data_IF_633898656760
#
_entry.id   IF_633898656760
#
_cell.length_a   1.000
_cell.length_b   1.000
_cell.length_c   1.000
_cell.angle_alpha   90.00
_cell.angle_beta   90.00
_cell.angle_gamma   90.00
#
_symmetry.space_group_name_H-M   'P 1'
#
loop_
_entity.id
_entity.type
_entity.pdbx_description
1 polymer ?
#
# COMPACT_ATOMS: atom_id res chain seq x y z
N UNK A 1 91.48 -23.22 0.82
CA UNK A 1 92.09 -23.43 -0.96
C UNK A 1 91.89 -22.85 -1.74
N UNK A 2 92.22 -21.80 -2.16
CA UNK A 2 92.47 -20.84 -3.03
C UNK A 2 91.77 -20.81 -4.35
N UNK A 3 92.34 -19.33 -4.46
CA UNK A 3 92.99 -18.24 -5.46
C UNK A 3 91.64 -18.44 -6.69
N UNK A 4 91.44 -17.46 -7.14
CA UNK A 4 92.76 -16.38 -7.89
C UNK A 4 91.67 -15.59 -8.84
N UNK A 5 91.79 -14.34 -8.60
CA UNK A 5 92.11 -13.65 -10.25
C UNK A 5 91.58 -13.53 -10.90
N UNK A 6 91.64 -12.15 -11.64
CA UNK A 6 91.47 -10.53 -11.92
C UNK A 6 91.21 -10.82 -13.69
N UNK A 7 91.28 -9.27 -13.71
CA UNK A 7 91.44 -8.60 -14.58
C UNK A 7 90.44 -8.02 -15.76
N UNK A 8 89.78 -7.22 -16.31
CA UNK A 8 90.11 -5.74 -16.14
C UNK A 8 89.32 -4.85 -17.27
N UNK A 9 89.41 -4.15 -17.25
CA UNK A 9 89.39 -3.16 -18.07
C UNK A 9 87.89 -2.84 -18.76
N UNK A 10 86.95 -1.80 -19.07
CA UNK A 10 87.57 -0.46 -19.06
C UNK A 10 86.03 0.20 -19.79
N UNK A 11 85.60 0.91 -20.02
CA UNK A 11 85.13 2.68 -20.21
C UNK A 11 84.38 1.98 -21.51
N UNK A 12 83.06 3.11 -21.29
CA UNK A 12 82.64 4.38 -22.25
C UNK A 12 81.34 4.51 -22.33
N UNK A 13 80.90 5.64 -21.65
CA UNK A 13 79.59 7.02 -22.29
C UNK A 13 79.17 6.12 -22.77
N UNK A 14 77.81 6.41 -22.46
CA UNK A 14 76.68 6.05 -23.39
C UNK A 14 75.67 6.88 -22.21
N UNK A 15 75.45 8.11 -22.24
CA UNK A 15 73.85 8.68 -21.38
C UNK A 15 72.43 8.38 -22.03
N UNK A 16 72.07 7.72 -22.09
CA UNK A 16 70.34 7.83 -22.14
C UNK A 16 69.46 8.42 -20.98
N UNK A 17 68.80 9.47 -21.20
CA UNK A 17 68.33 9.98 -20.41
C UNK A 17 66.71 9.34 -20.85
N UNK A 18 66.46 8.75 -19.76
CA UNK A 18 65.03 8.14 -19.66
C UNK A 18 64.19 9.21 -19.17
N UNK A 19 63.58 10.03 -20.47
CA UNK A 19 62.44 10.62 -20.30
C UNK A 19 60.92 9.72 -19.65
N UNK A 20 60.79 9.53 -19.04
CA UNK A 20 59.70 9.16 -18.14
C UNK A 20 58.61 10.49 -18.32
N UNK A 21 57.67 10.13 -19.42
CA UNK A 21 56.83 10.62 -19.29
C UNK A 21 55.70 10.22 -18.51
N UNK A 22 55.89 10.99 -17.77
CA UNK A 22 53.92 10.63 -16.74
C UNK A 22 52.98 11.53 -17.51
N UNK A 23 52.08 10.58 -18.49
CA UNK A 23 51.25 10.05 -18.78
C UNK A 23 50.13 10.82 -17.41
N UNK A 24 49.81 11.60 -17.28
CA UNK A 24 48.43 12.13 -15.95
C UNK A 24 47.29 11.74 -16.40
N UNK A 25 46.72 10.45 -16.56
CA UNK A 25 45.61 9.96 -17.07
C UNK A 25 44.41 11.18 -16.47
N UNK A 26 44.10 11.77 -17.00
CA UNK A 26 42.61 12.15 -17.00
C UNK A 26 41.52 11.43 -16.83
N UNK A 27 41.43 11.12 -15.69
CA UNK A 27 40.24 10.30 -15.82
C UNK A 27 39.27 11.58 -15.78
N UNK A 28 38.98 10.82 -17.23
CA UNK A 28 37.10 11.26 -17.48
C UNK A 28 36.32 10.48 -16.71
N UNK A 29 35.54 10.92 -15.69
CA UNK A 29 34.51 10.48 -15.25
C UNK A 29 33.67 10.27 -16.00
N UNK A 30 33.28 8.86 -16.30
CA UNK A 30 32.63 8.58 -17.32
C UNK A 30 30.76 8.81 -16.88
N UNK A 31 29.83 9.47 -17.68
CA UNK A 31 28.75 9.73 -17.49
C UNK A 31 28.02 8.64 -16.50
N UNK A 32 27.87 8.86 -14.84
CA UNK A 32 27.54 8.51 -13.56
C UNK A 32 25.83 8.16 -14.81
N UNK A 33 25.85 6.71 -15.04
CA UNK A 33 24.35 6.32 -14.87
C UNK A 33 23.56 7.12 -14.17
N UNK A 34 22.77 8.01 -14.54
CA UNK A 34 21.65 8.79 -13.68
C UNK A 34 20.08 7.57 -14.22
N UNK A 35 19.77 7.74 -12.70
CA UNK A 35 18.26 6.36 -12.54
C UNK A 35 17.50 7.37 -12.04
N UNK A 36 16.30 7.34 -12.82
CA UNK A 36 14.91 7.75 -12.54
C UNK A 36 14.40 7.13 -11.40
N UNK A 37 13.57 7.52 -10.73
CA UNK A 37 13.10 6.82 -9.25
C UNK A 37 11.47 7.89 -9.22
N UNK A 38 10.47 7.69 -9.29
CA UNK A 38 8.99 7.95 -8.59
C UNK A 38 8.46 7.53 -7.61
N UNK A 39 8.01 8.26 -7.45
CA UNK A 39 7.05 8.26 -5.91
C UNK A 39 5.97 9.28 -6.19
N UNK A 40 5.01 9.06 -5.21
CA UNK A 40 3.55 9.62 -4.67
C UNK A 40 3.71 10.33 -4.04
N UNK A 41 3.30 12.01 -4.07
CA UNK A 41 2.70 12.34 -2.73
C UNK A 41 1.56 12.98 -2.72
N UNK A 42 0.66 12.55 -1.89
CA UNK A 42 -0.85 14.14 -1.53
C UNK A 42 -0.15 15.14 -0.32
N UNK A 43 -0.44 16.00 -1.11
CA UNK A 43 -0.29 17.37 -0.28
C UNK A 43 -1.68 17.93 0.43
N UNK A 44 -2.39 18.36 1.47
CA UNK A 44 -3.28 18.79 2.08
C UNK A 44 -3.01 20.14 2.84
N UNK A 45 -3.63 21.20 2.85
CA UNK A 45 -3.65 22.95 3.47
C UNK A 45 -3.70 22.40 5.23
N UNK A 46 -4.44 23.73 5.74
CA UNK A 46 -4.37 23.55 7.31
C UNK A 46 -5.53 23.31 7.69
N UNK A 47 -6.70 23.37 6.43
CA UNK A 47 -8.16 23.07 6.86
C UNK A 47 -8.23 21.41 5.91
N UNK A 48 -7.45 20.86 5.47
CA UNK A 48 -7.79 19.32 5.08
C UNK A 48 -7.77 19.65 3.50
N UNK A 49 -7.91 20.92 2.92
CA UNK A 49 -7.67 20.69 1.28
C UNK A 49 -6.60 20.21 0.45
N UNK A 50 -6.57 19.60 -0.05
CA UNK A 50 -6.22 19.29 -1.52
C UNK A 50 -5.43 21.02 -2.02
N UNK A 51 -3.53 20.66 -1.59
CA UNK A 51 -3.06 21.72 -3.01
C UNK A 51 -3.03 20.97 -4.06
N UNK A 52 -3.07 21.87 -5.07
CA UNK A 52 -3.62 20.90 -6.35
C UNK A 52 -2.61 22.49 -7.25
N UNK A 53 -2.01 22.79 -6.60
CA UNK A 53 -1.11 24.07 -7.89
C UNK A 53 0.42 23.94 -7.19
N UNK A 54 0.59 22.92 -7.02
CA UNK A 54 2.29 23.02 -6.96
C UNK A 54 3.16 22.59 -7.87
N UNK A 55 4.20 23.20 -8.21
CA UNK A 55 5.58 23.24 -9.06
C UNK A 55 6.23 22.58 -8.65
N UNK A 56 7.21 22.24 -9.42
CA UNK A 56 8.64 21.40 -9.29
C UNK A 56 8.93 22.23 -8.05
N UNK A 57 9.45 23.45 -7.66
CA UNK A 57 10.56 24.38 -7.46
C UNK A 57 10.01 24.12 -5.33
N UNK A 58 8.83 23.93 -5.46
CA UNK A 58 8.06 23.58 -4.44
C UNK A 58 7.97 22.06 -3.15
N UNK A 59 8.92 20.96 -4.20
CA UNK A 59 9.35 19.85 -3.71
C UNK A 59 10.83 19.47 -3.43
N UNK A 60 11.63 19.23 -2.33
CA UNK A 60 12.51 18.69 -2.43
C UNK A 60 12.32 17.02 -2.56
N UNK A 61 13.21 16.30 -2.42
CA UNK A 61 13.45 14.94 -2.70
C UNK A 61 14.71 14.45 -2.12
N UNK A 62 14.86 13.53 -1.47
CA UNK A 62 16.24 13.11 -0.78
C UNK A 62 16.08 11.22 -0.55
N UNK A 63 16.94 10.88 -1.29
CA UNK A 63 16.79 9.50 -1.33
C UNK A 63 18.44 9.20 -0.37
N UNK A 64 18.11 8.31 0.76
CA UNK A 64 19.32 7.94 1.49
C UNK A 64 20.31 9.28 1.72
N UNK A 65 19.47 10.21 2.31
CA UNK A 65 19.74 11.99 2.69
C UNK A 65 20.54 12.45 1.98
N UNK A 66 20.15 12.09 0.04
CA UNK A 66 21.21 12.66 -0.66
C UNK A 66 20.08 13.91 -1.60
N UNK A 67 20.45 14.77 -2.29
CA UNK A 67 19.07 15.43 -2.25
C UNK A 67 19.20 15.12 -3.87
N UNK A 68 18.07 14.68 -4.63
CA UNK A 68 17.74 14.48 -5.80
C UNK A 68 16.82 15.42 -6.24
N UNK A 69 17.34 15.37 -7.75
CA UNK A 69 16.75 16.82 -8.76
C UNK A 69 15.44 15.90 -9.02
N UNK A 70 14.44 16.97 -9.03
CA UNK A 70 12.80 16.92 -9.48
C UNK A 70 12.88 17.07 -10.62
N UNK A 71 12.61 16.26 -11.75
CA UNK A 71 12.31 16.38 -13.33
C UNK A 71 11.24 16.36 -13.76
N UNK A 72 10.09 16.23 -12.72
CA UNK A 72 8.76 16.14 -13.27
C UNK A 72 7.69 15.77 -12.12
N UNK A 73 6.76 16.66 -12.25
CA UNK A 73 5.62 16.60 -11.48
C UNK A 73 4.60 16.99 -11.94
N UNK A 74 3.73 15.67 -12.27
CA UNK A 74 2.35 15.11 -12.82
C UNK A 74 1.14 15.44 -11.86
N UNK A 75 0.15 15.86 -11.95
CA UNK A 75 -1.42 15.74 -10.81
C UNK A 75 -1.80 14.19 -11.42
N UNK A 76 -2.23 13.09 -10.56
CA UNK A 76 -2.29 11.65 -10.52
C UNK A 76 -3.85 11.91 -9.75
N UNK A 77 -5.28 11.36 -10.75
CA UNK A 77 -6.31 11.43 -10.47
C UNK A 77 -6.80 10.10 -10.66
N UNK A 78 -6.73 9.14 -9.16
CA UNK A 78 -6.91 7.52 -8.84
C UNK A 78 -7.71 7.32 -7.99
N UNK A 79 -8.72 7.37 -8.24
CA UNK A 79 -9.68 7.00 -7.12
C UNK A 79 -10.00 5.95 -6.26
N UNK A 80 -10.18 5.76 -5.04
CA UNK A 80 -10.77 4.37 -4.61
C UNK A 80 -11.68 3.97 -4.98
N UNK A 81 -11.88 2.48 -5.24
CA UNK A 81 -12.63 1.19 -5.42
C UNK A 81 -12.76 0.60 -4.05
N UNK A 82 -14.19 0.84 -3.41
CA UNK A 82 -14.02 0.22 -1.64
C UNK A 82 -15.09 -1.39 -2.15
N UNK A 83 -14.35 -2.33 -1.96
CA UNK A 83 -15.37 -3.96 -1.80
C UNK A 83 -15.70 -3.84 -0.24
N UNK A 84 -16.69 -3.77 0.52
CA UNK A 84 -17.25 -4.35 1.62
C UNK A 84 -17.36 -6.17 1.17
N UNK A 85 -17.23 -6.52 2.22
CA UNK A 85 -17.32 -7.73 2.43
C UNK A 85 -18.11 -8.25 3.48
N UNK A 86 -18.66 -8.38 4.36
CA UNK A 86 -19.80 -9.23 5.33
C UNK A 86 -20.07 -10.41 5.49
N UNK A 87 -19.06 -11.01 6.85
CA UNK A 87 -20.14 -12.22 7.11
C UNK A 87 -21.47 -12.29 7.38
N UNK A 88 -22.08 -13.42 7.00
CA UNK A 88 -23.35 -13.68 7.34
C UNK A 88 -23.87 -15.13 7.74
N UNK A 89 -22.85 -15.49 8.30
CA UNK A 89 -22.81 -16.73 9.24
C UNK A 89 -23.62 -16.72 10.90
N UNK A 90 -23.93 -18.39 11.41
CA UNK A 90 -24.39 -18.40 12.63
C UNK A 90 -23.97 -17.17 13.55
N UNK A 91 -22.90 -16.36 13.88
CA UNK A 91 -22.73 -15.29 14.77
C UNK A 91 -23.65 -14.10 14.82
N UNK A 92 -22.87 -13.93 13.33
CA UNK A 92 -23.54 -12.46 12.56
C UNK A 92 -25.25 -12.66 12.79
N UNK A 93 -25.51 -13.71 12.34
CA UNK A 93 -27.24 -14.03 12.06
C UNK A 93 -27.99 -13.21 13.56
N UNK A 94 -27.44 -13.72 14.63
CA UNK A 94 -27.70 -13.24 16.14
C UNK A 94 -27.82 -11.56 16.20
N UNK A 95 -26.81 -10.85 15.44
CA UNK A 95 -26.58 -9.50 15.62
C UNK A 95 -26.91 -8.68 14.52
N UNK A 96 -27.64 -9.61 13.24
CA UNK A 96 -27.76 -8.80 11.90
C UNK A 96 -28.85 -7.29 11.90
N UNK A 97 -29.32 -7.49 13.41
CA UNK A 97 -29.78 -5.77 13.00
C UNK A 97 -28.83 -4.45 13.15
N UNK A 98 -27.47 -5.34 14.22
CA UNK A 98 -26.58 -4.36 14.38
C UNK A 98 -25.60 -3.77 13.04
N UNK A 99 -25.63 -5.15 12.27
CA UNK A 99 -24.51 -5.27 11.74
C UNK A 99 -25.15 -3.66 10.84
N UNK A 100 -26.33 -4.56 10.07
CA UNK A 100 -27.49 -3.43 9.42
C UNK A 100 -27.00 -2.24 9.59
N UNK A 101 -27.72 -1.67 10.58
CA UNK A 101 -27.39 -0.35 11.46
C UNK A 101 -25.81 0.21 11.21
N UNK A 102 -24.54 -0.67 11.37
CA UNK A 102 -23.19 -0.13 11.66
C UNK A 102 -23.40 -0.02 10.03
N UNK A 103 -23.92 -0.85 9.37
CA UNK A 103 -23.44 -0.63 7.36
C UNK A 103 -24.17 0.36 6.69
N UNK A 104 -24.93 0.97 7.50
CA UNK A 104 -26.18 2.09 6.97
C UNK A 104 -25.37 3.56 7.55
N UNK A 105 -24.80 3.25 8.36
CA UNK A 105 -24.31 4.49 9.20
C UNK A 105 -22.49 4.45 8.44
N UNK A 106 -22.25 3.64 8.01
CA UNK A 106 -21.10 3.16 7.31
C UNK A 106 -21.03 3.84 5.78
N UNK A 107 -21.71 3.43 5.05
CA UNK A 107 -22.24 4.15 3.70
C UNK A 107 -22.47 5.40 3.84
N UNK A 108 -23.60 5.98 5.05
CA UNK A 108 -23.59 7.83 4.60
C UNK A 108 -22.51 8.58 5.31
N UNK A 109 -21.47 7.88 5.91
CA UNK A 109 -20.33 8.63 6.08
C UNK A 109 -18.96 8.53 5.11
N UNK A 110 -19.49 7.85 3.80
CA UNK A 110 -18.71 7.43 2.43
C UNK A 110 -18.89 8.66 1.69
N UNK A 111 -17.86 9.23 1.56
CA UNK A 111 -17.70 10.16 0.21
C UNK A 111 -18.68 9.57 -0.79
N UNK A 112 -19.41 10.25 -1.44
CA UNK A 112 -20.27 10.00 -2.10
C UNK A 112 -20.09 9.70 -3.76
N UNK A 113 -19.17 9.80 -3.81
CA UNK A 113 -17.86 9.92 -5.58
C UNK A 113 -17.30 8.61 -5.33
N UNK A 114 -16.99 7.47 -4.14
CA UNK A 114 -16.44 6.26 -3.99
C UNK A 114 -17.39 5.29 -4.51
N UNK A 115 -16.96 4.88 -5.38
CA UNK A 115 -17.87 3.38 -6.16
C UNK A 115 -17.22 2.38 -5.30
N UNK A 116 -18.63 1.87 -4.52
CA UNK A 116 -18.85 1.02 -3.56
C UNK A 116 -19.33 -0.55 -4.19
N UNK A 117 -18.56 -1.43 -3.22
CA UNK A 117 -19.91 -3.00 -4.11
C UNK A 117 -19.86 -3.65 -2.53
N UNK A 118 -21.03 -4.19 -2.55
CA UNK A 118 -21.32 -5.30 -1.19
C UNK A 118 -21.63 -6.53 -1.71
N UNK A 119 -20.90 -7.42 -1.21
CA UNK A 119 -20.80 -8.98 -0.63
C UNK A 119 -20.91 -9.38 0.63
N UNK A 120 -22.14 -10.35 0.75
CA UNK A 120 -21.72 -11.68 2.04
C UNK A 120 -20.96 -12.92 1.42
N UNK A 121 -20.27 -13.71 2.43
CA UNK A 121 -18.81 -14.20 2.65
C UNK A 121 -18.96 -15.74 2.87
N UNK A 122 -20.86 -16.11 3.30
CA UNK A 122 -20.83 -17.52 3.50
C UNK A 122 -21.78 -17.89 2.50
N UNK A 123 -21.76 -19.47 2.26
CA UNK A 123 -21.27 -20.59 2.03
C UNK A 123 -19.86 -19.67 1.41
N UNK A 124 -20.13 -19.02 0.48
CA UNK A 124 -18.82 -18.34 -0.55
C UNK A 124 -19.08 -17.00 -0.90
N UNK A 125 -18.22 -16.18 -1.17
CA UNK A 125 -19.01 -14.60 -1.92
C UNK A 125 -19.49 -14.31 -2.62
N UNK A 126 -20.82 -14.08 -2.33
CA UNK A 126 -21.81 -13.54 -3.43
C UNK A 126 -21.55 -11.99 -3.44
N UNK A 127 -21.92 -11.64 -4.58
CA UNK A 127 -22.51 -9.99 -4.82
C UNK A 127 -23.93 -9.85 -4.60
N UNK A 128 -23.79 -9.09 -3.67
CA UNK A 128 -25.37 -8.26 -3.20
C UNK A 128 -25.81 -6.85 -3.57
N UNK A 129 -24.13 -6.05 -3.91
CA UNK A 129 -24.75 -5.03 -4.62
C UNK A 129 -23.25 -5.36 -5.82
N UNK A 130 -23.38 -4.97 -6.87
CA UNK A 130 -22.40 -4.52 -7.61
C UNK A 130 -21.80 -2.94 -7.68
N UNK A 131 -20.69 -2.73 -7.91
CA UNK A 131 -20.07 -1.70 -7.56
C UNK A 131 -20.93 -0.81 -8.14
N UNK A 132 -20.86 0.75 -7.30
CA UNK A 132 -22.25 1.51 -7.63
C UNK A 132 -21.71 2.73 -6.42
N UNK A 133 -21.73 3.91 -7.28
CA UNK A 133 -21.87 5.22 -6.03
C UNK A 133 -23.55 5.97 -5.67
N UNK A 134 -24.18 4.81 -6.30
CA UNK A 134 -25.87 4.97 -5.61
C UNK A 134 -26.09 4.33 -4.72
N UNK A 135 -25.76 5.13 -3.48
CA UNK A 135 -26.53 5.12 -1.93
C UNK A 135 -27.49 4.41 -1.73
N UNK A 136 -28.70 4.70 -2.55
CA UNK A 136 -29.87 3.84 -2.59
C UNK A 136 -29.93 2.94 -2.21
N UNK A 137 -29.00 2.60 -3.50
CA UNK A 137 -28.77 1.04 -4.18
C UNK A 137 -28.25 0.22 -2.71
N UNK A 138 -27.15 0.68 -2.51
CA UNK A 138 -26.39 0.15 -1.10
C UNK A 138 -26.99 -0.19 0.12
N UNK A 139 -27.96 0.67 0.53
CA UNK A 139 -28.74 0.87 1.52
C UNK A 139 -30.20 0.09 1.42
N UNK A 140 -30.53 -0.36 0.23
CA UNK A 140 -31.04 -1.64 -0.49
C UNK A 140 -30.71 -2.88 -0.33
N UNK A 141 -29.45 -2.54 -0.84
CA UNK A 141 -28.47 -4.25 -0.68
C UNK A 141 -28.54 -4.58 0.25
N UNK A 142 -28.20 -3.76 1.80
CA UNK A 142 -27.71 -4.13 3.22
C UNK A 142 -29.12 -4.99 3.61
N UNK A 143 -30.84 -4.54 3.15
CA UNK A 143 -31.62 -5.48 3.49
C UNK A 143 -31.58 -6.69 2.83
N UNK A 144 -31.02 -7.01 1.36
CA UNK A 144 -30.62 -8.25 1.61
C UNK A 144 -30.28 -9.03 1.99
N UNK A 145 -28.87 -8.73 2.83
CA UNK A 145 -28.38 -9.46 3.52
C UNK A 145 -28.70 -10.76 4.29
N UNK A 146 -29.06 -11.69 3.93
CA UNK A 146 -29.84 -13.01 4.51
C UNK A 146 -28.80 -13.44 5.43
N UNK A 147 -29.31 -14.37 6.54
CA UNK A 147 -28.50 -15.38 7.46
C UNK A 147 -28.38 -16.63 6.33
N UNK A 148 -26.77 -16.90 6.96
CA UNK A 148 -26.32 -18.37 6.10
C UNK A 148 -26.24 -19.40 7.17
N UNK A 149 -26.12 -20.82 7.17
CA UNK A 149 -25.99 -21.83 8.03
C UNK A 149 -24.38 -22.24 7.79
N UNK A 150 -23.32 -21.87 6.64
CA UNK A 150 -22.70 -22.43 6.41
C UNK A 150 -21.28 -21.39 7.35
N UNK A 151 -20.45 -22.44 7.13
CA UNK A 151 -19.07 -21.65 7.89
C UNK A 151 -18.42 -20.76 7.39
N UNK A 152 -17.91 -19.72 7.68
CA UNK A 152 -17.30 -18.68 7.29
C UNK A 152 -16.35 -18.91 6.42
N UNK A 153 -16.16 -18.26 5.43
CA UNK A 153 -15.14 -19.09 4.24
C UNK A 153 -13.84 -17.32 4.05
N UNK A 154 -13.40 -16.89 5.55
CA UNK A 154 -13.13 -15.60 5.47
C UNK A 154 -11.63 -15.18 4.55
N UNK A 155 -10.87 -16.37 4.69
CA UNK A 155 -9.25 -16.37 3.77
C UNK A 155 -9.62 -16.61 2.23
N UNK A 156 -11.19 -17.55 1.75
CA UNK A 156 -11.35 -17.98 0.46
C UNK A 156 -11.43 -16.53 -0.23
N UNK A 157 -12.95 -15.84 0.69
CA UNK A 157 -13.02 -14.41 0.41
C UNK A 157 -11.96 -13.40 -0.10
N UNK A 158 -11.31 -13.00 0.99
CA UNK A 158 -10.01 -12.37 0.93
C UNK A 158 -9.38 -12.81 -0.35
N UNK A 159 -9.15 -14.06 -0.91
CA UNK A 159 -8.13 -14.01 -1.71
C UNK A 159 -8.93 -13.91 -3.38
N UNK A 160 -10.33 -14.72 -3.02
CA UNK A 160 -11.40 -14.00 -4.26
C UNK A 160 -11.34 -12.83 -4.33
N UNK A 161 -11.31 -11.48 -3.37
CA UNK A 161 -11.59 -10.39 -3.19
C UNK A 161 -10.16 -9.72 -3.94
N UNK A 162 -9.31 -10.36 -4.15
CA UNK A 162 -7.60 -10.23 -4.84
C UNK A 162 -7.62 -10.42 -5.92
N UNK A 163 -8.58 -11.43 -6.33
CA UNK A 163 -8.73 -11.91 -8.11
C UNK A 163 -9.49 -11.00 -8.54
N UNK A 164 -10.55 -10.10 -7.88
CA UNK A 164 -10.86 -9.38 -8.43
C UNK A 164 -10.28 -7.99 -8.81
N UNK A 165 -9.23 -7.43 -7.84
CA UNK A 165 -8.26 -6.55 -7.66
C UNK A 165 -7.74 -6.51 -9.48
N UNK A 166 -7.37 -7.94 -9.59
CA UNK A 166 -6.51 -8.32 -10.85
C UNK A 166 -6.99 -8.16 -11.82
N UNK A 167 -8.18 -8.49 -11.87
CA UNK A 167 -9.29 -8.69 -13.19
C UNK A 167 -9.70 -7.23 -13.07
N UNK A 168 -9.73 -6.06 -12.33
CA UNK A 168 -10.26 -4.51 -12.98
C UNK A 168 -9.49 -3.78 -13.59
N UNK A 169 -9.34 -3.33 -14.47
CA UNK A 169 -8.31 -2.83 -15.66
C UNK A 169 -8.28 -1.43 -15.10
N UNK A 170 -9.26 -0.85 -14.92
CA UNK A 170 -9.57 0.10 -14.17
C UNK A 170 -8.39 0.96 -13.33
N UNK A 171 -8.47 2.28 -13.98
CA UNK A 171 -7.15 3.11 -12.92
C UNK A 171 -7.57 3.33 -11.71
N UNK A 172 -7.68 3.00 -10.45
CA UNK A 172 -7.81 2.93 -9.22
C UNK A 172 -7.07 2.21 -8.15
N UNK A 173 -7.01 2.40 -6.54
CA UNK A 173 -6.82 1.86 -5.69
C UNK A 173 -7.78 1.21 -5.11
N UNK A 174 -7.56 -0.55 -5.14
CA UNK A 174 -8.68 -1.19 -4.42
C UNK A 174 -8.49 -1.06 -2.53
N UNK A 175 -9.70 -1.01 -2.44
CA UNK A 175 -9.87 -0.77 -0.58
C UNK A 175 -11.12 -2.19 -0.63
N UNK A 176 -9.93 -3.06 0.54
CA UNK A 176 -11.02 -4.02 0.96
C UNK A 176 -11.55 -3.57 2.12
N UNK A 177 -13.10 -3.86 2.90
CA UNK A 177 -13.51 -3.53 3.95
C UNK A 177 -14.29 -5.08 4.57
N UNK A 178 -13.69 -5.94 5.24
CA UNK A 178 -14.21 -6.82 5.36
C UNK A 178 -14.50 -6.69 7.28
N UNK A 179 -15.74 -7.00 7.14
CA UNK A 179 -16.49 -7.29 8.56
C UNK A 179 -17.17 -8.79 8.95
N UNK A 180 -16.41 -9.15 9.70
CA UNK A 180 -16.09 -10.96 10.15
C UNK A 180 -16.55 -11.31 11.12
N UNK A 181 -16.47 -12.56 11.67
CA UNK A 181 -16.59 -12.94 12.92
C UNK A 181 -15.13 -14.23 12.72
N UNK A 182 -14.54 -14.26 13.98
CA UNK A 182 -13.68 -15.15 14.53
C UNK A 182 -13.56 -16.57 14.57
N UNK A 183 -15.08 -17.02 14.22
CA UNK A 183 -15.68 -18.51 15.03
C UNK A 183 -15.63 -19.15 13.31
N UNK A 184 -14.40 -19.66 13.11
CA UNK A 184 -14.28 -21.16 12.01
C UNK A 184 -14.02 -20.76 10.50
N UNK A 185 -13.23 -20.56 9.87
CA UNK A 185 -13.16 -20.80 8.38
C UNK A 185 -13.01 -21.64 7.88
N UNK A 186 -13.44 -22.78 7.41
CA UNK A 186 -12.98 -23.69 6.22
C UNK A 186 -12.48 -23.19 5.46
N UNK A 187 -10.95 -23.58 5.72
CA UNK A 187 -9.91 -22.65 4.67
C UNK A 187 -9.70 -24.03 3.90
N UNK A 188 -9.97 -23.56 1.81
CA UNK A 188 -9.53 -24.27 1.21
C UNK A 188 -8.12 -24.05 0.24
N UNK A 189 -8.31 -22.72 0.96
CA UNK A 189 -6.85 -21.90 0.25
C UNK A 189 -5.78 -22.35 0.64
N UNK A 190 -4.89 -22.59 0.41
CA UNK A 190 -3.25 -23.37 0.13
C UNK A 190 -2.30 -21.93 0.08
N UNK A 191 -0.86 -22.13 0.78
CA UNK A 191 0.15 -21.13 0.80
C UNK A 191 0.18 -20.51 -0.34
N UNK A 192 0.47 -21.44 -1.48
CA UNK A 192 0.14 -20.67 -2.88
C UNK A 192 -0.79 -19.58 -3.28
N UNK A 193 -2.05 -19.80 -2.46
CA UNK A 193 -2.84 -18.66 -2.70
C UNK A 193 -2.87 -17.89 -1.87
N UNK A 194 -2.02 -17.85 -0.83
CA UNK A 194 -1.87 -16.76 0.20
C UNK A 194 -0.53 -15.79 -0.58
N UNK A 195 0.64 -16.41 -1.06
CA UNK A 195 1.99 -15.68 -1.92
C UNK A 195 0.93 -14.88 -2.94
N UNK A 196 0.40 -15.32 -3.50
CA UNK A 196 -0.64 -14.11 -4.99
C UNK A 196 -1.48 -13.24 -4.03
N UNK A 197 -2.41 -13.78 -3.12
CA UNK A 197 -2.75 -12.61 -2.31
C UNK A 197 -2.06 -11.25 -2.29
N UNK A 198 -0.86 -11.78 -1.05
CA UNK A 198 0.24 -10.70 -0.65
C UNK A 198 0.58 -9.74 -2.27
N UNK A 199 0.98 -10.96 -3.27
CA UNK A 199 1.97 -10.00 -4.16
C UNK A 199 0.55 -9.29 -4.88
N UNK A 200 -0.18 -9.25 -5.56
CA UNK A 200 -1.46 -8.75 -5.53
C UNK A 200 -1.65 -7.31 -5.08
N UNK A 201 -1.84 -7.34 -3.22
CA UNK A 201 -2.45 -6.41 -2.93
C UNK A 201 -1.14 -5.86 -2.84
N UNK A 202 0.57 -5.42 -3.26
CA UNK A 202 1.18 -4.74 -3.37
C UNK A 202 1.62 -4.35 -4.75
N UNK A 203 1.27 -5.26 -5.54
CA UNK A 203 1.47 -4.78 -7.17
C UNK A 203 0.34 -3.74 -7.69
N UNK A 204 -0.83 -4.00 -6.96
CA UNK A 204 -2.42 -2.90 -7.26
C UNK A 204 -2.23 -1.80 -6.20
N UNK A 205 -1.49 -2.06 -5.11
CA UNK A 205 -1.36 -0.81 -4.11
C UNK A 205 -2.62 -1.07 -3.49
N UNK A 206 -3.21 -2.63 -3.00
CA UNK A 206 -4.51 -2.72 -2.40
C UNK A 206 -4.68 -2.19 -1.03
N UNK A 207 -5.31 -1.54 -0.18
CA UNK A 207 -5.71 -1.52 1.44
C UNK A 207 -6.60 -1.99 1.77
N UNK A 208 -6.60 -3.06 3.13
CA UNK A 208 -7.34 -4.13 3.35
C UNK A 208 -7.08 -4.04 4.84
N UNK A 209 -8.79 -3.74 5.12
CA UNK A 209 -9.24 -3.39 6.43
C UNK A 209 -10.30 -4.84 7.18
N UNK A 210 -10.11 -4.83 8.16
CA UNK A 210 -11.01 -5.68 8.96
C UNK A 210 -11.36 -5.43 10.37
N UNK A 211 -12.51 -5.41 9.92
CA UNK A 211 -13.13 -5.53 11.81
C UNK A 211 -13.70 -6.97 11.85
N UNK A 212 -12.93 -7.85 12.98
CA UNK A 212 -13.54 -9.16 12.95
C UNK A 212 -14.46 -9.05 14.92
N UNK A 213 -15.52 -9.92 15.01
CA UNK A 213 -16.01 -9.86 16.12
C UNK A 213 -15.74 -11.12 16.74
N UNK A 214 -14.87 -11.07 17.96
CA UNK A 214 -15.17 -11.96 18.96
C UNK A 214 -16.61 -12.88 19.40
N UNK A 215 -16.41 -14.26 18.54
CA UNK A 215 -18.00 -14.88 18.64
C UNK A 215 -18.10 -15.95 20.19
N UNK A 216 -17.50 -15.97 20.68
CA UNK A 216 -16.80 -16.85 21.80
C UNK A 216 -16.84 -17.77 21.53
N UNK A 217 -16.67 -18.98 23.25
CA UNK A 217 -16.24 -20.13 22.80
C UNK A 217 -15.11 -20.93 22.11
N UNK A 218 -15.48 -22.35 22.03
CA UNK A 218 -14.17 -23.02 21.77
C UNK A 218 -13.85 -22.70 20.25
N UNK A 219 -14.99 -22.36 19.41
CA UNK A 219 -13.93 -22.30 17.84
C UNK A 219 -13.42 -21.30 17.65
N UNK A 220 -13.66 -19.78 18.56
CA UNK A 220 -12.72 -18.79 18.46
C UNK A 220 -11.37 -18.59 19.09
N UNK A 221 -10.89 -20.08 19.66
CA UNK A 221 -9.90 -20.62 19.98
C UNK A 221 -8.97 -21.38 19.25
N UNK A 222 -10.23 -22.06 18.34
CA UNK A 222 -9.53 -23.11 17.43
C UNK A 222 -8.24 -22.72 16.39
N UNK A 223 -7.64 -23.36 16.04
CA UNK A 223 -6.17 -23.30 15.03
C UNK A 223 -6.61 -22.26 14.13
N UNK A 224 -8.08 -22.58 13.06
CA UNK A 224 -9.01 -21.88 12.31
C UNK A 224 -9.22 -20.34 13.13
N UNK A 225 -9.65 -19.96 13.83
CA UNK A 225 -9.11 -18.63 14.14
C UNK A 225 -8.35 -17.90 14.78
N UNK A 226 -7.22 -18.78 15.14
CA UNK A 226 -5.78 -17.97 15.33
C UNK A 226 -5.31 -17.94 13.97
N UNK A 227 -5.28 -18.52 12.62
CA UNK A 227 -4.42 -18.41 11.66
C UNK A 227 -5.82 -17.20 11.01
N UNK A 228 -7.09 -17.00 11.18
CA UNK A 228 -7.42 -16.05 10.68
C UNK A 228 -7.16 -14.90 11.18
N UNK A 229 -6.78 -14.59 12.55
CA UNK A 229 -6.26 -13.16 13.04
C UNK A 229 -4.82 -13.31 12.48
N UNK A 230 -3.94 -14.30 12.69
CA UNK A 230 -2.28 -14.13 11.68
C UNK A 230 -2.68 -13.80 10.40
N UNK A 231 -3.12 -14.20 9.37
CA UNK A 231 -3.20 -13.84 8.07
C UNK A 231 -4.00 -12.30 7.89
N UNK A 232 -4.99 -11.84 8.72
CA UNK A 232 -5.73 -10.50 9.11
C UNK A 232 -4.46 -9.59 9.49
N UNK A 233 -3.56 -9.62 10.31
CA UNK A 233 -2.82 -8.47 10.98
C UNK A 233 -1.55 -8.62 10.12
N UNK A 234 -1.27 -9.40 9.51
CA UNK A 234 -0.40 -9.97 8.46
C UNK A 234 -0.46 -9.13 6.98
N UNK A 235 -1.85 -8.75 6.44
CA UNK A 235 -2.89 -8.59 5.30
C UNK A 235 -2.42 -6.71 5.70
N UNK A 236 -3.29 -6.64 7.00
CA UNK A 236 -3.25 -5.08 7.24
C UNK A 236 -1.65 -4.60 7.15
N UNK A 237 -0.87 -5.21 7.68
CA UNK A 237 0.25 -4.88 7.97
C UNK A 237 0.87 -4.31 6.51
N UNK A 238 1.00 -5.09 5.69
CA UNK A 238 1.02 -5.61 3.94
C UNK A 238 0.48 -4.34 3.56
N UNK A 239 -0.53 -4.05 3.46
CA UNK A 239 -1.70 -3.21 2.80
C UNK A 239 -1.97 -1.81 3.72
N UNK A 240 -1.14 -1.51 4.50
CA UNK A 240 -1.00 -0.02 5.20
C UNK A 240 -2.81 -0.16 5.97
N UNK A 241 -3.60 -1.22 6.24
CA UNK A 241 -4.73 -1.30 6.34
C UNK A 241 -4.97 -0.93 7.88
N UNK A 242 -6.19 -1.42 8.42
CA UNK A 242 -6.41 -1.06 10.10
C UNK A 242 -7.41 -2.47 10.08
N UNK A 243 -6.83 -3.69 11.29
CA UNK A 243 -7.46 -4.77 11.89
C UNK A 243 -8.05 -4.39 13.42
N UNK A 244 -9.35 -4.44 13.66
CA UNK A 244 -9.62 -3.86 14.46
C UNK A 244 -10.65 -5.28 15.52
N UNK A 245 -10.62 -5.71 16.18
CA UNK A 245 -11.25 -7.00 17.22
C UNK A 245 -12.04 -6.18 18.28
N UNK A 246 -13.41 -6.89 18.04
CA UNK A 246 -14.46 -6.31 18.46
C UNK A 246 -15.02 -7.32 19.93
N UNK A 247 -15.20 -7.41 21.09
CA UNK A 247 -16.21 -8.29 21.81
C UNK A 247 -17.72 -8.02 21.59
N UNK A 248 -18.07 -7.00 21.01
CA UNK A 248 -19.69 -7.00 20.78
C UNK A 248 -19.78 -6.43 19.63
N UNK A 249 -21.24 -6.84 18.90
CA UNK A 249 -21.43 -6.46 17.62
C UNK A 249 -22.03 -5.20 17.80
N UNK A 250 -22.37 -3.95 18.75
CA UNK A 250 -22.92 -2.97 19.32
C UNK A 250 -21.72 -1.88 18.62
N UNK A 251 -20.29 -2.27 19.18
CA UNK A 251 -19.47 -1.74 18.62
C UNK A 251 -19.42 -0.96 17.21
N UNK A 252 -19.47 -1.60 16.26
CA UNK A 252 -19.67 -1.81 15.03
C UNK A 252 -20.40 -0.64 14.56
N UNK A 253 -21.70 0.05 15.41
CA UNK A 253 -22.44 1.24 14.76
C UNK A 253 -21.35 2.50 15.22
N UNK A 254 -20.51 2.73 15.75
CA UNK A 254 -19.74 3.85 16.15
C UNK A 254 -18.04 3.82 14.98
N UNK A 255 -17.50 2.20 15.06
CA UNK A 255 -16.28 1.53 14.66
C UNK A 255 -16.77 1.95 12.88
N UNK A 256 -17.08 1.40 12.21
CA UNK A 256 -17.48 1.85 10.83
C UNK A 256 -17.84 3.08 10.56
N UNK A 257 -18.17 4.21 10.65
CA UNK A 257 -17.88 5.50 10.29
C UNK A 257 -16.58 6.00 10.63
N UNK A 258 -16.11 5.29 11.48
CA UNK A 258 -14.78 5.63 11.94
C UNK A 258 -13.37 5.41 10.24
N UNK A 259 -13.58 3.96 10.07
CA UNK A 259 -13.40 3.57 8.95
C UNK A 259 -13.83 4.15 8.01
N UNK A 260 -15.15 4.30 7.55
CA UNK A 260 -15.26 5.36 6.65
C UNK A 260 -15.14 6.74 6.52
N UNK A 261 -14.84 7.36 7.23
CA UNK A 261 -13.60 8.73 7.19
C UNK A 261 -12.71 8.36 7.20
N UNK A 262 -11.91 7.75 7.32
CA UNK A 262 -10.36 7.69 7.33
C UNK A 262 -10.06 6.96 5.49
N UNK A 263 -11.47 6.20 5.12
CA UNK A 263 -11.05 5.71 3.82
C UNK A 263 -11.64 7.04 3.10
N UNK A 264 -12.60 7.75 3.40
CA UNK A 264 -12.69 8.85 2.66
C UNK A 264 -11.15 9.98 2.63
N UNK A 265 -10.81 10.16 3.87
CA UNK A 265 -9.42 10.97 3.88
C UNK A 265 -8.38 10.22 2.96
N UNK A 266 -8.39 9.00 2.62
CA UNK A 266 -7.30 8.61 1.73
C UNK A 266 -7.99 8.76 0.93
N UNK A 267 -9.06 8.34 0.18
CA UNK A 267 -9.98 8.81 -1.28
C UNK A 267 -9.26 10.23 -1.65
N UNK A 268 -9.28 11.31 -1.05
CA UNK A 268 -9.40 12.74 -0.85
C UNK A 268 -8.04 12.87 -1.30
N UNK A 269 -7.06 12.22 -0.37
CA UNK A 269 -5.44 12.33 -0.59
C UNK A 269 -5.18 11.85 -2.69
N UNK A 270 -5.50 10.08 -2.61
CA UNK A 270 -5.53 9.71 -3.86
C UNK A 270 -5.83 10.28 -5.06
N UNK A 271 -6.93 11.08 -4.81
CA UNK A 271 -7.42 12.02 -6.21
C UNK A 271 -6.87 12.81 -6.31
N UNK A 272 -6.20 13.43 -5.56
CA UNK A 272 -5.03 14.90 -5.75
C UNK A 272 -3.65 14.32 -5.74
N UNK A 273 -3.47 12.93 -5.83
CA UNK A 273 -2.01 13.03 -5.84
C UNK A 273 -1.56 13.94 -7.05
N UNK A 274 0.20 13.45 -6.45
CA UNK A 274 1.36 14.16 -7.55
C UNK A 274 2.24 13.16 -7.52
N UNK A 275 2.41 12.57 -9.03
CA UNK A 275 3.30 11.72 -8.96
C UNK A 275 4.84 12.64 -10.04
N UNK A 276 5.63 12.23 -8.86
CA UNK A 276 7.40 13.12 -8.94
C UNK A 276 7.71 12.16 -9.52
N UNK A 277 8.82 12.19 -10.33
CA UNK A 277 10.20 11.96 -11.34
C UNK A 277 11.18 12.50 -10.77
N UNK A 278 11.99 11.97 -9.83
CA UNK A 278 13.13 12.12 -9.94
C UNK A 278 14.36 11.69 -10.67
N UNK A 279 15.80 11.86 -10.33
CA UNK A 279 16.42 11.57 -10.93
C UNK A 279 17.82 11.45 -9.78
N UNK A 280 18.40 10.25 -9.74
CA UNK A 280 19.62 10.09 -8.64
C UNK A 280 20.87 9.45 -9.19
N UNK A 281 22.17 9.15 -8.83
CA UNK A 281 23.04 8.77 -9.25
C UNK A 281 23.62 7.85 -9.00
N UNK A 282 22.74 6.63 -7.87
CA UNK A 282 23.17 5.80 -7.14
C UNK A 282 22.35 4.51 -8.23
N UNK A 283 23.18 3.72 -8.63
CA UNK A 283 22.29 2.39 -8.74
C UNK A 283 21.96 1.04 -8.04
N UNK A 284 22.11 1.24 -6.72
CA UNK A 284 21.16 0.78 -5.43
C UNK A 284 20.05 0.71 -5.48
N UNK A 285 19.49 0.17 -4.92
CA UNK A 285 17.53 0.32 -4.23
C UNK A 285 17.70 1.41 -3.36
N UNK A 286 17.15 2.44 -3.48
CA UNK A 286 16.71 2.89 -2.29
C UNK A 286 16.45 2.14 -0.99
N UNK A 287 17.17 2.85 0.44
CA UNK A 287 16.94 2.13 1.51
C UNK A 287 15.76 3.43 2.31
N UNK A 288 15.65 4.62 1.75
CA UNK A 288 15.26 5.60 2.42
C UNK A 288 14.58 6.93 1.20
N UNK A 289 13.70 7.33 1.43
CA UNK A 289 12.91 8.25 0.48
C UNK A 289 12.20 8.90 1.35
N UNK A 290 12.55 10.18 0.85
CA UNK A 290 11.91 11.73 1.87
C UNK A 290 11.50 12.37 0.82
N UNK A 291 10.08 13.01 1.07
CA UNK A 291 9.93 14.46 0.56
C UNK A 291 9.33 15.39 1.58
N UNK A 292 9.66 16.92 0.91
CA UNK A 292 9.40 17.86 1.64
C UNK A 292 8.83 18.87 1.19
N UNK A 293 7.87 19.97 1.60
CA UNK A 293 7.79 21.17 0.73
C UNK A 293 9.02 22.23 1.24
N UNK A 294 9.28 22.73 -0.46
CA UNK A 294 10.33 23.96 0.40
C UNK A 294 9.53 24.83 0.77
N UNK A 295 10.49 26.01 1.67
CA UNK A 295 10.26 27.15 2.60
C UNK A 295 9.80 28.54 1.65
N UNK A 296 9.84 28.34 0.49
CA UNK A 296 9.89 29.34 -0.45
C UNK A 296 8.05 29.72 -0.64
N UNK A 297 7.46 28.87 -0.28
CA UNK A 297 6.11 28.84 -0.25
C UNK A 297 5.95 29.59 1.24
N UNK A 298 5.86 30.54 1.32
CA UNK A 298 5.72 31.19 3.13
C UNK A 298 4.17 31.25 3.34
N UNK A 299 3.99 29.99 4.08
CA UNK A 299 2.19 29.90 4.47
C UNK A 299 1.52 28.32 4.03
N UNK A 300 2.16 27.58 3.55
CA UNK A 300 1.88 26.28 3.48
C UNK A 300 2.56 25.38 4.71
N UNK A 301 1.38 25.45 5.84
CA UNK A 301 1.08 24.07 6.81
C UNK A 301 0.58 23.24 6.23
N UNK A 302 1.50 22.63 5.53
CA UNK A 302 0.82 21.57 4.55
C UNK A 302 1.14 20.42 5.07
N UNK A 303 0.90 19.10 5.50
CA UNK A 303 0.86 17.96 5.41
C UNK A 303 0.95 17.21 4.14
N UNK A 304 2.23 17.23 4.01
CA UNK A 304 2.70 16.39 2.87
C UNK A 304 2.87 14.75 3.00
N UNK A 305 1.83 13.54 2.30
CA UNK A 305 2.05 12.34 2.73
C UNK A 305 2.67 11.84 1.58
N UNK A 306 4.09 10.90 1.62
CA UNK A 306 4.39 9.99 0.53
C UNK A 306 3.37 8.36 0.83
N UNK A 307 3.13 8.33 -0.07
CA UNK A 307 1.90 7.20 -0.83
C UNK A 307 2.90 5.95 -0.79
N UNK A 308 2.83 4.87 -0.24
CA UNK A 308 3.94 4.19 -0.68
C UNK A 308 4.21 3.12 -1.54
N UNK A 309 3.28 3.51 -2.92
CA UNK A 309 3.31 2.59 -3.94
C UNK A 309 4.63 3.09 -4.77
N UNK A 310 6.13 2.22 -4.55
CA UNK A 310 6.78 2.18 -5.24
C UNK A 310 6.56 1.18 -6.61
N UNK A 311 6.66 1.87 -7.79
CA UNK A 311 6.51 0.34 -8.82
C UNK A 311 7.56 -0.71 -9.15
#
# INVERSE_FOLDING_TARGET
MLKSRLHGRASLTGGLAAIVVFLAGVWTAGPRAQQLGQLYISVLDVENKPVTDLEIGDINVLVDDVDCKVIKLEPVNKPIKLTVMVDNGPVTTRELATYRSALRAFFEALPPDIETSLYTINPQPRTIVKATRDRQKLAQGIDLIAPDSGAGMFFDALVEASDRFDKDKSDHYPVLMMVASDVGSNMSAMDRDYQKLQKRIVEKGATVHFVILHGGGERANSVAGALQTEVGLAVTKLSGGRYENIAAATRLVTLLPEFAKQIGQSHLRQTHEYRITYQRDSKQPPQRISASLSKLRIGLQAQLSIDGHMP
#
